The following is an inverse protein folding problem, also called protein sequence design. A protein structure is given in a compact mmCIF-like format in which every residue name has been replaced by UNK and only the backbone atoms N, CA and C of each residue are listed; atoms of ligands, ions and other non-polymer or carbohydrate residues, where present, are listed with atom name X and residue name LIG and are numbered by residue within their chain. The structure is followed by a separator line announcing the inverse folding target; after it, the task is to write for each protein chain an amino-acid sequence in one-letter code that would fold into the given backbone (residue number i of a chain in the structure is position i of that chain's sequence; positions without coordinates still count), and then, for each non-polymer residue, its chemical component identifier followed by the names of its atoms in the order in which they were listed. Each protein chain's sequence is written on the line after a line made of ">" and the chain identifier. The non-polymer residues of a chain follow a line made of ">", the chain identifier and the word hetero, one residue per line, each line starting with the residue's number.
data_IF_134339055645
#
_entry.id   IF_134339055645
#
_cell.length_a   1.000
_cell.length_b   1.000
_cell.length_c   1.000
_cell.angle_alpha   90.00
_cell.angle_beta   90.00
_cell.angle_gamma   90.00
#
_symmetry.space_group_name_H-M   'P 1'
#
loop_
_entity.id
_entity.type
_entity.pdbx_description
1 polymer ?
#
# COMPACT_ATOMS: atom_id res chain seq x y z
N UNK A 1 -4.09 -18.12 10.78
CA UNK A 1 -3.20 -18.46 11.47
C UNK A 1 -1.93 -18.36 10.79
N UNK A 2 -1.99 -17.62 9.41
CA UNK A 2 -0.89 -17.24 8.51
C UNK A 2 -0.05 -15.63 8.85
N UNK A 3 -1.24 -15.31 8.59
CA UNK A 3 -1.33 -14.03 8.69
C UNK A 3 -0.07 -13.10 9.99
N UNK A 4 0.60 -13.78 11.00
CA UNK A 4 1.52 -13.38 11.80
C UNK A 4 3.18 -14.00 11.61
N UNK A 5 2.99 -15.18 10.77
CA UNK A 5 4.44 -15.09 10.24
C UNK A 5 5.20 -14.44 9.37
N UNK A 6 6.26 -14.60 10.08
CA UNK A 6 7.23 -13.28 9.90
C UNK A 6 6.72 -11.59 9.60
N UNK A 7 5.94 -11.45 10.73
CA UNK A 7 6.20 -9.71 10.67
C UNK A 7 7.06 -9.35 11.21
N UNK A 8 7.62 -8.37 11.11
CA UNK A 8 9.15 -7.80 12.06
C UNK A 8 8.12 -6.89 13.09
N UNK A 9 9.12 -6.75 13.88
CA UNK A 9 8.74 -5.27 14.40
C UNK A 9 8.66 -4.10 14.16
N UNK A 10 7.44 -3.24 14.35
CA UNK A 10 6.96 -2.42 14.35
C UNK A 10 6.09 -2.46 13.04
N UNK A 11 5.78 -3.37 11.97
CA UNK A 11 4.89 -4.05 11.25
C UNK A 11 3.30 -4.34 11.72
N UNK A 12 2.07 -3.92 11.34
CA UNK A 12 0.93 -4.02 11.32
C UNK A 12 0.54 -4.44 10.00
N UNK A 13 -0.45 -5.15 10.25
CA UNK A 13 -1.61 -5.28 9.11
C UNK A 13 -1.90 -3.87 8.41
N UNK A 14 -2.20 -3.79 7.36
CA UNK A 14 -2.65 -2.45 6.40
C UNK A 14 -3.70 -2.75 5.35
N UNK A 15 -4.79 -2.20 5.23
CA UNK A 15 -6.13 -2.75 4.74
C UNK A 15 -6.99 -1.29 4.22
N UNK A 16 -6.53 -0.55 4.62
CA UNK A 16 -7.22 0.67 4.19
C UNK A 16 -7.20 1.28 2.56
N UNK A 17 -8.18 0.21 2.07
CA UNK A 17 -9.11 0.42 0.55
C UNK A 17 -9.81 1.38 0.49
N UNK A 18 -9.47 1.87 -0.99
CA UNK A 18 -10.49 3.34 -1.07
C UNK A 18 -11.12 2.58 -2.13
N UNK A 19 -12.47 3.19 -1.86
CA UNK A 19 -13.55 2.40 -3.34
C UNK A 19 -12.86 3.09 -4.56
N UNK A 20 -12.98 2.59 -5.31
CA UNK A 20 -12.73 2.52 -7.06
C UNK A 20 -14.39 2.65 -7.29
N UNK A 21 -14.32 4.04 -8.39
CA UNK A 21 -15.65 3.32 -9.34
C UNK A 21 -15.26 2.19 -10.03
N UNK A 22 -16.55 1.83 -10.08
CA UNK A 22 -16.55 0.19 -11.27
C UNK A 22 -16.41 0.72 -12.48
N UNK A 23 -15.43 0.79 -13.15
CA UNK A 23 -15.45 0.78 -14.94
C UNK A 23 -15.60 -0.66 -15.47
N UNK A 24 -17.18 0.10 -16.30
CA UNK A 24 -17.26 -1.48 -17.36
C UNK A 24 -16.21 -1.43 -18.20
N UNK A 25 -15.03 -2.48 -18.19
CA UNK A 25 -13.82 -3.26 -18.95
C UNK A 25 -14.26 -3.59 -20.06
N UNK A 26 -13.72 -3.92 -21.27
CA UNK A 26 -13.86 -4.51 -22.75
C UNK A 26 -14.18 -5.79 -22.59
N UNK A 27 -13.57 -6.60 -20.99
CA UNK A 27 -13.41 -7.97 -20.80
C UNK A 27 -14.78 -8.23 -20.18
N UNK A 28 -15.38 -7.09 -19.49
CA UNK A 28 -16.66 -7.67 -18.52
C UNK A 28 -17.82 -8.83 -19.00
N UNK A 29 -17.72 -8.49 -20.43
CA UNK A 29 -18.99 -9.59 -20.92
C UNK A 29 -18.03 -11.06 -21.46
N UNK A 30 -16.81 -11.12 -21.21
CA UNK A 30 -15.76 -12.29 -21.26
C UNK A 30 -15.89 -12.95 -20.43
N UNK A 31 -15.17 -12.07 -18.91
CA UNK A 31 -14.76 -12.58 -17.99
C UNK A 31 -15.41 -12.20 -16.59
N UNK A 32 -15.51 -12.82 -15.63
CA UNK A 32 -16.32 -11.97 -14.11
C UNK A 32 -15.09 -11.71 -13.74
N UNK A 33 -15.31 -10.09 -13.70
CA UNK A 33 -14.56 -9.50 -12.37
C UNK A 33 -14.35 -9.94 -11.01
N UNK A 34 -12.55 -9.53 -10.71
CA UNK A 34 -12.45 -10.30 -9.86
C UNK A 34 -11.67 -9.11 -8.68
N UNK A 35 -11.98 -9.52 -7.74
CA UNK A 35 -11.09 -8.43 -6.40
C UNK A 35 -9.97 -9.21 -6.27
N UNK A 36 -8.43 -9.00 -6.34
CA UNK A 36 -7.18 -9.24 -6.42
C UNK A 36 -7.46 -9.87 -4.35
N UNK A 37 -6.60 -10.82 -4.07
CA UNK A 37 -6.04 -11.11 -2.77
C UNK A 37 -5.47 -10.08 -2.42
N UNK A 38 -4.43 -9.71 -1.26
CA UNK A 38 -3.73 -8.81 -0.99
C UNK A 38 -3.27 -8.95 0.60
N UNK A 39 -2.18 -9.19 0.74
CA UNK A 39 -1.67 -9.02 2.53
C UNK A 39 -0.55 -7.76 2.54
N UNK A 40 -1.37 -6.76 2.91
CA UNK A 40 -0.55 -5.52 2.81
C UNK A 40 -0.02 -5.31 4.38
N UNK A 41 1.42 -4.95 4.64
CA UNK A 41 1.68 -3.94 6.01
C UNK A 41 2.28 -2.92 5.70
N UNK A 42 1.69 -1.98 7.17
CA UNK A 42 3.05 -1.19 6.85
C UNK A 42 3.61 -0.97 8.46
N UNK A 43 4.90 -0.57 8.23
CA UNK A 43 5.87 -0.39 8.77
C UNK A 43 5.81 0.74 9.70
N UNK A 44 6.04 0.90 10.82
CA UNK A 44 5.67 2.38 11.86
C UNK A 44 7.13 2.06 12.63
N UNK A 45 7.50 3.72 12.88
CA UNK A 45 8.68 3.57 13.79
C UNK A 45 8.55 4.81 14.08
N UNK A 46 9.68 5.18 14.85
CA UNK A 46 10.11 6.26 16.00
C UNK A 46 11.33 7.48 15.09
N UNK A 47 10.94 8.21 14.96
CA UNK A 47 12.04 9.23 14.53
C UNK A 47 12.77 10.01 15.65
N UNK A 48 14.14 9.53 15.22
CA UNK A 48 14.30 10.81 16.65
C UNK A 48 15.66 11.39 15.87
N UNK A 49 14.61 12.54 15.25
CA UNK A 49 15.22 14.16 14.75
C UNK A 49 15.95 14.81 15.98
N UNK A 50 16.60 15.18 15.76
CA UNK A 50 17.18 17.13 17.03
C UNK A 50 16.38 17.51 17.92
N UNK A 51 14.99 17.36 17.32
CA UNK A 51 13.84 18.14 17.84
C UNK A 51 13.14 16.98 19.15
N UNK A 52 13.14 15.73 18.51
CA UNK A 52 12.52 14.61 19.54
C UNK A 52 13.40 14.49 20.52
N UNK A 53 14.99 14.43 19.95
CA UNK A 53 15.69 14.10 20.90
C UNK A 53 15.57 14.93 22.29
N UNK A 54 14.94 16.04 22.26
CA UNK A 54 15.10 16.91 23.24
C UNK A 54 13.90 17.15 24.03
N UNK A 55 12.90 16.20 23.34
CA UNK A 55 11.59 15.94 24.43
C UNK A 55 11.05 14.83 24.78
N UNK A 56 11.56 14.00 23.83
CA UNK A 56 11.12 12.53 24.02
C UNK A 56 12.74 11.91 24.66
N UNK A 57 12.40 10.55 24.97
CA UNK A 57 13.47 9.22 25.77
C UNK A 57 12.88 8.44 25.64
N UNK A 58 13.63 7.55 26.25
CA UNK A 58 13.28 6.09 25.79
C UNK A 58 12.12 5.43 26.33
N UNK A 59 11.82 6.01 27.51
CA UNK A 59 10.24 5.87 28.06
C UNK A 59 9.42 6.47 27.53
N UNK A 60 9.17 7.63 27.28
CA UNK A 60 8.26 8.33 26.30
C UNK A 60 8.80 8.90 25.20
N UNK A 61 9.01 8.11 24.06
CA UNK A 61 8.59 7.75 22.70
C UNK A 61 8.07 9.26 22.27
N UNK A 62 8.59 9.69 20.64
CA UNK A 62 7.71 10.45 20.08
C UNK A 62 6.77 9.15 19.59
N UNK A 63 5.53 9.94 18.71
CA UNK A 63 4.71 9.26 18.30
C UNK A 63 5.17 8.61 17.08
N UNK A 64 4.94 7.59 17.01
CA UNK A 64 5.16 6.25 15.81
C UNK A 64 4.42 7.02 14.37
N UNK A 65 5.33 7.28 13.37
CA UNK A 65 5.28 7.76 12.24
C UNK A 65 5.29 6.28 11.43
N UNK A 66 4.45 6.43 10.22
CA UNK A 66 4.78 5.35 9.06
C UNK A 66 6.05 5.91 8.39
N UNK A 67 6.74 4.68 8.41
CA UNK A 67 8.38 4.59 7.93
C UNK A 67 8.00 3.65 6.01
N UNK A 68 7.20 2.98 5.90
CA UNK A 68 7.29 2.20 5.06
C UNK A 68 5.84 1.50 5.10
N UNK A 69 5.55 0.79 3.63
CA UNK A 69 4.16 -0.06 3.44
C UNK A 69 4.83 -1.24 2.49
N UNK A 70 4.57 -2.61 2.70
CA UNK A 70 4.56 -3.54 2.03
C UNK A 70 3.44 -4.37 1.27
N UNK A 71 3.61 -3.99 0.00
CA UNK A 71 2.18 -4.38 -0.87
C UNK A 71 2.54 -6.19 -0.94
N UNK A 72 1.54 -6.82 -0.79
CA UNK A 72 1.89 -7.78 -1.64
C UNK A 72 0.22 -8.24 -2.10
N UNK A 73 0.26 -8.16 -3.18
CA UNK A 73 -0.82 -8.47 -4.21
C UNK A 73 -1.07 -9.01 -5.29
N UNK A 74 -1.65 -10.12 -5.25
CA UNK A 74 -1.90 -11.67 -5.87
C UNK A 74 -2.78 -12.08 -6.81
N UNK A 75 -2.65 -11.72 -7.83
CA UNK A 75 -3.22 -12.26 -9.29
C UNK A 75 -2.87 -13.80 -9.92
N UNK A 76 -3.53 -14.79 -9.37
CA UNK A 76 -2.66 -16.00 -10.12
C UNK A 76 -3.47 -16.38 -10.99
N UNK A 77 -4.96 -15.70 -11.10
CA UNK A 77 -5.59 -16.23 -12.33
C UNK A 77 -5.68 -15.29 -14.29
N UNK A 78 -4.11 -14.50 -13.81
CA UNK A 78 -4.16 -13.40 -15.28
C UNK A 78 -4.11 -13.88 -16.31
N UNK A 79 -5.26 -13.55 -17.07
CA UNK A 79 -5.56 -14.04 -18.61
C UNK A 79 -4.09 -14.42 -19.42
N UNK A 80 -3.51 -13.10 -19.46
CA UNK A 80 -2.60 -12.49 -20.06
C UNK A 80 -1.24 -12.18 -18.91
N UNK A 81 -0.53 -13.76 -18.86
CA UNK A 81 0.35 -13.82 -17.77
C UNK A 81 1.41 -12.75 -18.29
N UNK A 82 1.70 -12.54 -19.49
CA UNK A 82 2.60 -11.40 -20.05
C UNK A 82 2.61 -9.97 -19.46
N UNK A 83 1.65 -9.74 -19.36
CA UNK A 83 1.45 -8.04 -18.70
C UNK A 83 1.25 -8.20 -17.35
N UNK A 84 2.58 -7.19 -16.91
CA UNK A 84 2.94 -7.10 -15.51
C UNK A 84 2.09 -6.40 -15.38
N UNK A 85 1.22 -6.71 -13.73
CA UNK A 85 0.72 -5.35 -12.84
C UNK A 85 1.37 -4.50 -12.69
N UNK A 86 0.88 -3.38 -12.70
CA UNK A 86 1.40 -2.05 -12.81
C UNK A 86 0.99 -1.31 -11.38
N UNK A 87 1.57 -0.01 -11.19
CA UNK A 87 0.88 0.69 -10.20
C UNK A 87 0.53 2.58 -10.77
N UNK A 88 -0.09 3.01 -9.93
CA UNK A 88 -0.61 4.90 -9.80
C UNK A 88 -0.54 5.75 -8.97
N UNK A 89 0.56 6.61 -9.18
CA UNK A 89 0.08 7.22 -7.96
C UNK A 89 -0.96 8.72 -8.12
N UNK A 90 -2.03 8.60 -7.29
CA UNK A 90 -3.09 9.61 -7.83
C UNK A 90 -2.96 10.77 -6.86
N UNK A 91 -3.29 11.96 -6.79
CA UNK A 91 -3.53 12.70 -5.89
C UNK A 91 -4.87 12.76 -4.71
N UNK A 92 -4.86 12.62 -3.65
CA UNK A 92 -5.76 12.60 -2.78
C UNK A 92 -7.14 13.35 -3.15
N UNK A 93 -8.67 12.73 -3.63
CA UNK A 93 -9.60 13.39 -3.81
C UNK A 93 -10.14 14.56 -2.51
N UNK A 94 -9.67 14.08 -1.33
CA UNK A 94 -9.83 14.89 -0.33
C UNK A 94 -8.97 16.55 -0.36
N UNK A 95 -8.14 16.58 -1.38
CA UNK A 95 -7.58 17.54 -1.63
C UNK A 95 -5.98 17.55 -0.43
N UNK A 96 -6.22 16.73 0.88
CA UNK A 96 -4.68 16.41 1.47
C UNK A 96 -3.89 16.59 0.88
N UNK A 97 -2.60 16.87 1.46
CA UNK A 97 -1.53 17.36 0.75
C UNK A 97 -0.50 15.92 1.22
N UNK A 98 -0.67 15.60 2.36
CA UNK A 98 -0.11 14.34 3.37
C UNK A 98 -0.47 13.13 2.67
N UNK A 99 -1.70 12.71 2.13
CA UNK A 99 -1.60 11.57 1.54
C UNK A 99 -2.21 11.68 0.41
N UNK A 100 -1.55 10.30 -0.35
CA UNK A 100 -1.99 9.99 -1.74
C UNK A 100 -2.54 9.09 -2.22
N UNK A 101 -3.27 8.32 -3.35
CA UNK A 101 -3.83 7.28 -3.68
C UNK A 101 -2.97 6.05 -4.57
N UNK A 102 -2.63 4.90 -3.86
CA UNK A 102 -1.56 4.23 -4.62
C UNK A 102 -2.95 3.25 -5.15
N UNK A 103 -2.73 3.23 -6.09
CA UNK A 103 -3.94 2.45 -7.70
C UNK A 103 -2.90 1.32 -8.22
N UNK A 104 -3.37 -0.17 -7.76
CA UNK A 104 -2.60 -1.20 -8.70
C UNK A 104 -3.62 -1.86 -9.54
N UNK A 105 -3.10 -1.91 -11.07
CA UNK A 105 -3.66 -2.44 -12.14
C UNK A 105 -3.41 -3.89 -12.02
N UNK A 106 -4.16 -4.72 -12.20
CA UNK A 106 -3.79 -6.00 -12.51
C UNK A 106 -3.97 -6.19 -13.91
N UNK A 107 -5.19 -6.00 -14.63
CA UNK A 107 -5.22 -6.26 -15.47
C UNK A 107 -6.54 -7.40 -15.79
N UNK A 108 -7.21 -8.13 -16.91
CA UNK A 108 -7.85 -9.16 -17.00
C UNK A 108 -7.84 -10.33 -16.37
N UNK A 109 -8.72 -11.29 -15.20
CA UNK A 109 -10.17 -10.50 -14.56
C UNK A 109 -9.92 -9.72 -13.54
N UNK A 110 -8.71 -9.11 -13.11
CA UNK A 110 -8.97 -8.36 -11.96
C UNK A 110 -9.11 -6.57 -12.07
N UNK A 111 -10.12 -6.47 -11.04
CA UNK A 111 -10.57 -4.88 -10.83
C UNK A 111 -9.25 -4.56 -10.05
N UNK A 112 -8.93 -2.90 -10.70
CA UNK A 112 -8.09 -2.49 -9.78
C UNK A 112 -8.40 -2.04 -8.02
N UNK A 113 -7.62 -2.53 -7.74
CA UNK A 113 -7.57 -1.75 -5.94
C UNK A 113 -6.53 -0.17 -5.55
N UNK A 114 -6.96 0.41 -4.55
CA UNK A 114 -6.31 1.88 -4.28
C UNK A 114 -6.29 1.49 -3.13
N UNK A 115 -5.37 2.06 -2.39
CA UNK A 115 -4.97 2.07 -0.99
C UNK A 115 -4.64 3.83 -0.25
N UNK A 116 -4.95 4.34 0.38
CA UNK A 116 -4.59 5.50 0.79
C UNK A 116 -3.35 5.89 1.19
N UNK A 117 -2.40 5.79 1.10
CA UNK A 117 -1.46 5.83 1.62
C UNK A 117 -0.68 7.48 2.43
N UNK A 118 0.60 7.85 2.90
CA UNK A 118 1.51 8.92 3.45
C UNK A 118 2.18 9.31 2.09
N UNK A 119 1.64 9.97 1.83
CA UNK A 119 2.70 11.30 0.30
C UNK A 119 4.01 11.62 1.14
N UNK A 120 4.77 11.12 0.98
CA UNK A 120 6.31 11.20 1.30
C UNK A 120 6.91 10.67 0.18
N UNK A 121 8.38 11.42 0.37
CA UNK A 121 9.39 11.02 -1.01
C UNK A 121 9.94 9.98 -0.54
N UNK A 122 9.78 8.86 -1.41
CA UNK A 122 10.25 7.28 -1.95
C UNK A 122 11.49 7.00 -1.80
N UNK A 123 12.48 6.14 -1.16
CA UNK A 123 13.89 5.89 -1.24
C UNK A 123 13.45 4.51 -2.07
N UNK A 124 13.91 5.10 -3.31
CA UNK A 124 14.17 3.86 -4.26
C UNK A 124 15.42 3.10 -4.49
N UNK A 125 16.25 3.11 -3.90
CA UNK A 125 17.39 1.79 -3.64
C UNK A 125 17.12 0.75 -3.04
N UNK A 126 17.46 -0.49 -4.17
CA UNK A 126 17.30 -1.45 -3.54
C UNK A 126 17.99 -2.24 -2.39
N UNK A 127 18.93 -1.39 -1.72
CA UNK A 127 19.60 -1.31 -0.65
C UNK A 127 19.32 -1.24 0.68
N UNK A 128 17.88 -0.38 0.72
CA UNK A 128 17.03 0.14 1.77
C UNK A 128 15.69 0.10 1.79
N UNK A 129 15.36 -1.38 1.38
CA UNK A 129 14.31 -2.25 1.15
C UNK A 129 14.00 -4.01 1.81
#
# INVERSE_FOLDING_TARGET
>A
AEAKRGMEQGEARFSVEVPLESKVAWWHDKYRPRKPKYFNRVHTGYEWNKYNQTHFDHDNPPPKMVQGYKFAVFYPDLIDRTQTPTYTLEKDPDGARDTCILRFKGGPPYEDIAFKIVNAEWELSHKRG
#
